data_IF_474947745290
#
_entry.id   IF_474947745290
#
_cell.length_a   1.000
_cell.length_b   1.000
_cell.length_c   1.000
_cell.angle_alpha   90.00
_cell.angle_beta   90.00
_cell.angle_gamma   90.00
#
_symmetry.space_group_name_H-M   'P 1'
#
loop_
_entity.id
_entity.type
_entity.pdbx_description
1 polymer ?
#
# COMPACT_ATOMS: atom_id res chain seq x y z
N UNK A 1 -28.95 8.60 -16.90
CA UNK A 1 -28.99 7.73 -15.91
C UNK A 1 -28.32 7.29 -15.37
N UNK A 2 -26.57 7.35 -14.87
CA UNK A 2 -25.82 6.24 -14.61
C UNK A 2 -26.43 5.65 -13.30
N UNK A 3 -26.63 4.16 -13.55
CA UNK A 3 -26.73 3.40 -12.33
C UNK A 3 -25.62 3.04 -11.61
N UNK A 4 -25.42 3.44 -10.38
CA UNK A 4 -24.66 3.18 -9.30
C UNK A 4 -24.61 1.46 -8.88
N UNK A 5 -23.22 1.21 -9.18
CA UNK A 5 -23.12 -0.59 -8.79
C UNK A 5 -22.84 -0.26 -7.34
N UNK A 6 -23.41 -0.71 -6.01
CA UNK A 6 -22.81 -0.71 -5.04
C UNK A 6 -21.47 -1.57 -4.77
N UNK A 7 -20.42 -1.32 -4.58
CA UNK A 7 -19.45 -2.51 -4.35
C UNK A 7 -19.82 -3.32 -3.21
N UNK A 8 -19.59 -4.54 -3.84
CA UNK A 8 -20.17 -5.69 -3.16
C UNK A 8 -19.42 -6.54 -1.99
N UNK A 9 -19.62 -6.67 -1.18
CA UNK A 9 -19.29 -6.85 0.19
C UNK A 9 -18.55 -8.14 0.22
N UNK A 10 -17.06 -8.63 -0.35
CA UNK A 10 -16.36 -9.69 0.37
C UNK A 10 -17.39 -11.04 1.41
N UNK A 11 -17.52 -11.36 0.04
CA UNK A 11 -17.87 -13.09 1.01
C UNK A 11 -16.50 -14.06 1.78
N UNK A 12 -17.11 -14.48 3.14
CA UNK A 12 -15.77 -15.12 3.40
C UNK A 12 -15.14 -16.46 3.14
N UNK A 13 -13.95 -16.67 2.71
CA UNK A 13 -13.26 -17.67 2.28
C UNK A 13 -13.16 -18.74 3.31
N UNK A 14 -13.69 -20.10 2.97
CA UNK A 14 -13.64 -21.31 3.88
C UNK A 14 -11.91 -21.61 4.49
N UNK A 15 -11.45 -21.35 5.58
CA UNK A 15 -10.16 -21.61 6.04
C UNK A 15 -10.06 -23.56 6.33
N UNK A 16 -9.43 -23.68 5.63
CA UNK A 16 -8.64 -25.52 6.07
C UNK A 16 -7.49 -24.60 7.31
N UNK A 17 -7.69 -25.38 8.25
CA UNK A 17 -7.30 -25.33 9.60
C UNK A 17 -5.63 -25.41 9.76
N UNK A 18 -4.70 -24.98 9.52
CA UNK A 18 -3.42 -25.04 9.82
C UNK A 18 -3.20 -23.63 10.45
N UNK A 19 -2.34 -23.69 11.33
CA UNK A 19 -2.18 -22.63 12.64
C UNK A 19 -2.21 -21.33 12.53
N UNK A 20 -2.84 -20.31 13.83
CA UNK A 20 -3.59 -19.22 13.10
C UNK A 20 -2.02 -17.76 12.95
N UNK A 21 -2.54 -17.54 11.54
CA UNK A 21 -1.64 -16.67 10.87
C UNK A 21 -2.44 -15.36 11.89
N UNK A 22 -1.98 -14.89 13.04
CA UNK A 22 -2.53 -13.75 13.43
C UNK A 22 -2.46 -12.49 12.63
N UNK A 23 -3.34 -12.61 11.68
CA UNK A 23 -3.32 -11.01 11.07
C UNK A 23 -3.80 -10.01 12.06
N UNK A 24 -2.26 -9.04 12.19
CA UNK A 24 -2.98 -7.76 12.46
C UNK A 24 -3.45 -7.04 11.66
N UNK A 25 -4.52 -6.95 11.52
CA UNK A 25 -5.27 -5.62 10.64
C UNK A 25 -4.74 -4.53 11.54
N UNK A 26 -3.84 -3.79 10.90
CA UNK A 26 -3.58 -2.25 10.88
C UNK A 26 -5.10 -1.41 10.62
N UNK A 27 -5.86 -0.85 12.50
CA UNK A 27 -6.29 0.09 12.17
C UNK A 27 -5.77 1.31 11.02
N UNK A 28 -6.92 1.43 10.23
CA UNK A 28 -6.61 3.00 9.70
C UNK A 28 -7.16 3.94 10.11
N UNK A 29 -6.23 3.85 11.04
CA UNK A 29 -6.46 5.40 11.60
C UNK A 29 -5.68 6.41 10.53
N UNK A 30 -6.81 7.64 9.93
CA UNK A 30 -6.11 8.02 8.91
C UNK A 30 -5.16 9.29 9.95
N UNK A 31 -3.99 8.95 10.32
CA UNK A 31 -3.22 10.09 10.28
C UNK A 31 -2.56 10.81 9.32
N UNK A 32 -3.09 11.71 9.10
CA UNK A 32 -2.80 12.93 8.15
C UNK A 32 -1.06 13.21 8.99
N UNK A 33 -0.41 13.27 7.72
CA UNK A 33 1.19 13.16 8.54
C UNK A 33 1.24 15.08 8.10
N UNK A 34 1.03 15.63 9.23
CA UNK A 34 2.16 16.82 8.65
C UNK A 34 3.33 17.05 7.75
N UNK A 35 3.45 17.44 7.20
CA UNK A 35 5.03 17.93 6.48
C UNK A 35 6.41 17.40 7.77
N UNK A 36 6.35 16.25 7.62
CA UNK A 36 7.82 15.86 8.58
C UNK A 36 7.41 14.63 9.41
N UNK A 37 6.47 13.72 8.83
CA UNK A 37 6.15 12.88 9.96
C UNK A 37 6.86 11.31 9.28
N UNK A 38 7.35 10.80 10.37
CA UNK A 38 7.97 9.84 9.46
C UNK A 38 6.91 8.19 9.42
N UNK A 39 7.32 7.83 8.33
CA UNK A 39 6.06 6.61 7.51
C UNK A 39 5.89 5.33 8.56
N UNK A 40 4.53 6.15 9.42
CA UNK A 40 4.29 5.47 10.87
C UNK A 40 4.18 3.48 9.94
N UNK A 41 3.89 3.32 8.77
CA UNK A 41 3.78 2.04 8.41
C UNK A 41 4.78 0.95 8.41
N UNK A 42 5.49 1.88 7.85
CA UNK A 42 7.28 1.21 7.85
C UNK A 42 7.82 1.07 9.22
N UNK A 43 7.54 1.90 10.28
CA UNK A 43 8.64 1.94 11.14
C UNK A 43 7.61 0.53 11.99
N UNK A 44 6.17 0.23 11.86
CA UNK A 44 5.45 -0.69 12.46
C UNK A 44 5.83 -2.00 11.67
N UNK A 45 6.00 -2.06 10.76
CA UNK A 45 6.02 -3.43 10.03
C UNK A 45 7.89 -3.72 10.48
N UNK A 46 9.00 -2.81 10.61
CA UNK A 46 10.38 -2.84 10.91
C UNK A 46 9.88 -3.38 12.54
N UNK A 47 9.44 -2.85 13.22
CA UNK A 47 9.13 -3.28 14.60
C UNK A 47 8.18 -4.61 14.63
N UNK A 48 7.45 -4.71 13.93
CA UNK A 48 6.52 -6.74 13.69
C UNK A 48 7.47 -7.60 13.73
N UNK A 49 8.69 -6.99 12.61
CA UNK A 49 9.47 -8.06 11.79
C UNK A 49 10.55 -8.08 13.66
N UNK A 50 10.79 -7.24 14.11
CA UNK A 50 11.89 -7.81 15.33
C UNK A 50 11.09 -8.89 16.33
N UNK A 51 9.53 -8.66 15.71
CA UNK A 51 8.54 -9.76 17.38
C UNK A 51 9.00 -11.24 16.62
N UNK A 52 10.19 -11.95 15.84
CA UNK A 52 9.88 -12.47 14.89
C UNK A 52 10.81 -13.30 14.96
N UNK A 53 11.37 -14.46 15.28
CA UNK A 53 13.02 -15.39 15.47
C UNK A 53 13.04 -15.20 13.78
N UNK A 54 14.41 -14.87 13.60
CA UNK A 54 15.16 -14.77 12.23
C UNK A 54 14.53 -16.17 11.25
N UNK A 55 14.55 -16.99 11.23
CA UNK A 55 14.69 -18.89 11.13
C UNK A 55 12.70 -18.72 11.13
N UNK A 56 12.23 -18.06 11.58
CA UNK A 56 10.71 -18.19 11.33
C UNK A 56 10.48 -17.71 9.60
N UNK A 57 9.53 -18.33 8.90
CA UNK A 57 8.84 -17.91 7.32
C UNK A 57 7.85 -16.55 7.69
N UNK A 58 7.88 -15.52 7.18
CA UNK A 58 7.20 -14.68 7.27
C UNK A 58 6.08 -14.48 6.00
N UNK A 59 4.88 -14.41 6.70
CA UNK A 59 4.51 -13.56 5.18
C UNK A 59 3.71 -12.24 5.46
N UNK A 60 4.14 -11.00 4.83
CA UNK A 60 3.74 -10.03 5.10
C UNK A 60 3.06 -8.60 4.29
N UNK A 61 1.74 -8.33 4.47
CA UNK A 61 0.55 -7.55 3.75
C UNK A 61 0.81 -6.41 4.40
N UNK A 62 1.38 -5.29 3.31
CA UNK A 62 1.26 -3.59 3.25
C UNK A 62 0.93 -3.01 2.53
N UNK A 63 -0.69 -2.56 3.07
CA UNK A 63 -1.17 -1.42 2.27
C UNK A 63 -0.67 -0.29 2.49
N UNK A 64 -0.15 0.67 1.43
CA UNK A 64 0.95 1.85 2.09
C UNK A 64 -0.36 3.23 1.39
N UNK A 65 -1.17 3.54 2.84
CA UNK A 65 -2.18 4.32 2.72
C UNK A 65 -1.53 5.93 2.32
N UNK A 66 -0.08 6.45 2.14
CA UNK A 66 0.22 7.96 1.52
C UNK A 66 -0.21 7.60 0.05
N UNK A 67 -0.72 6.81 -0.63
CA UNK A 67 -0.94 7.02 -2.02
C UNK A 67 -2.57 7.38 -2.16
N UNK A 68 -3.56 6.74 -0.60
CA UNK A 68 -4.83 7.18 -1.18
C UNK A 68 -5.13 8.56 -0.79
N UNK A 69 -6.06 8.95 -1.33
CA UNK A 69 -6.64 10.53 -1.93
C UNK A 69 -6.96 10.81 0.42
N UNK A 70 -6.84 11.88 0.82
CA UNK A 70 -6.48 13.09 0.18
C UNK A 70 -5.02 12.79 0.40
N UNK A 71 -4.18 12.84 -1.16
CA UNK A 71 -2.65 12.83 -1.35
C UNK A 71 -2.07 14.62 -1.78
N UNK A 72 -2.62 15.94 -1.83
CA UNK A 72 -2.31 16.77 -2.14
C UNK A 72 -1.47 17.44 -1.22
N UNK A 73 -1.19 17.11 0.23
CA UNK A 73 -0.51 17.29 1.28
C UNK A 73 0.67 17.07 1.09
N UNK A 74 1.33 15.95 -0.11
CA UNK A 74 2.80 15.45 -0.47
C UNK A 74 3.25 16.99 -1.35
N UNK A 75 2.30 17.64 -1.78
CA UNK A 75 2.76 18.93 -2.32
C UNK A 75 2.37 20.08 -1.70
N UNK A 76 3.21 21.08 -1.47
CA UNK A 76 3.12 22.21 -0.74
C UNK A 76 2.48 23.15 -1.19
N UNK A 77 1.12 23.93 -0.58
CA UNK A 77 0.47 24.56 -1.23
C UNK A 77 -0.95 23.99 -1.82
N UNK A 78 -0.86 22.93 -2.39
CA UNK A 78 -1.62 22.28 -2.83
C UNK A 78 -3.00 21.83 -2.26
N UNK A 79 -4.29 22.34 -2.45
CA UNK A 79 -5.60 22.31 -1.55
C UNK A 79 -6.10 20.91 -2.38
N UNK A 80 -5.97 20.38 -3.75
CA UNK A 80 -6.95 19.31 -4.34
C UNK A 80 -5.35 17.96 -5.01
N UNK A 81 -6.09 17.06 -4.64
CA UNK A 81 -5.21 15.95 -5.08
C UNK A 81 -5.20 15.80 -7.24
N UNK A 82 -4.44 15.35 -7.16
CA UNK A 82 -4.18 15.47 -8.85
C UNK A 82 -2.88 14.29 -8.88
N UNK A 83 -2.52 14.48 -10.84
CA UNK A 83 -1.37 13.11 -11.03
C UNK A 83 -0.21 13.55 -10.30
N UNK A 84 -0.11 14.98 -9.91
CA UNK A 84 1.60 15.09 -9.51
C UNK A 84 1.37 14.81 -7.81
N UNK A 85 0.26 15.18 -7.32
CA UNK A 85 0.43 15.37 -5.56
C UNK A 85 0.42 13.67 -5.90
N UNK A 86 -0.29 12.52 -6.38
CA UNK A 86 -0.35 11.62 -6.14
C UNK A 86 1.60 10.77 -6.37
N UNK A 87 1.68 11.41 -7.70
CA UNK A 87 3.07 11.07 -8.03
C UNK A 87 4.43 11.40 -7.09
N UNK A 88 4.11 12.72 -6.30
CA UNK A 88 4.68 12.81 -4.88
C UNK A 88 4.28 12.00 -3.64
N UNK A 89 3.09 11.57 -3.72
CA UNK A 89 2.94 10.43 -2.48
C UNK A 89 3.86 8.72 -2.67
N UNK A 90 3.56 8.92 -3.65
CA UNK A 90 4.66 7.86 -4.74
C UNK A 90 5.73 7.49 -4.11
N UNK A 91 6.57 8.85 -4.78
CA UNK A 91 7.89 9.08 -4.36
C UNK A 91 8.33 8.99 -2.30
N UNK A 92 7.28 9.60 -2.04
CA UNK A 92 8.14 9.38 -0.60
C UNK A 92 7.54 8.07 0.08
N UNK A 93 6.52 7.27 -0.55
CA UNK A 93 6.79 5.57 -0.04
C UNK A 93 7.98 5.09 -0.44
N UNK A 94 8.42 5.55 -1.81
CA UNK A 94 9.49 4.67 -2.22
C UNK A 94 10.45 5.15 -1.38
N UNK A 95 10.42 6.03 -1.08
CA UNK A 95 12.18 6.58 -0.43
C UNK A 95 12.22 5.89 0.88
N UNK A 96 10.99 5.37 1.34
CA UNK A 96 11.25 4.29 2.34
C UNK A 96 11.36 3.22 2.45
N UNK A 97 10.93 2.38 0.95
CA UNK A 97 11.06 1.03 1.09
C UNK A 97 12.73 0.56 1.07
N UNK A 98 13.24 1.33 0.97
CA UNK A 98 14.83 0.46 1.41
C UNK A 98 15.23 0.55 2.79
N UNK A 99 14.48 1.08 3.96
CA UNK A 99 14.41 0.13 4.78
C UNK A 99 13.87 -0.86 5.44
N UNK A 100 12.91 -0.69 5.15
CA UNK A 100 12.24 -2.39 4.79
C UNK A 100 12.98 -3.76 4.02
N UNK A 101 13.08 -3.21 2.89
CA UNK A 101 14.37 -3.96 2.23
C UNK A 101 15.24 -4.55 2.82
N UNK A 102 15.81 -3.82 3.25
CA UNK A 102 17.17 -3.98 4.31
C UNK A 102 17.16 -4.89 5.26
N UNK A 103 15.85 -4.87 6.46
CA UNK A 103 15.25 -5.45 7.06
C UNK A 103 15.08 -7.13 6.49
N UNK A 104 14.56 -6.80 5.48
CA UNK A 104 14.10 -8.65 4.90
C UNK A 104 15.73 -8.85 4.42
N UNK A 105 16.09 -8.55 3.68
CA UNK A 105 17.64 -9.05 3.37
C UNK A 105 18.44 -9.29 4.46
N UNK A 106 18.59 -8.94 5.61
CA UNK A 106 18.98 -9.52 6.91
C UNK A 106 18.30 -10.67 7.49
N UNK A 107 17.42 -10.89 7.04
CA UNK A 107 16.51 -12.14 7.61
C UNK A 107 16.77 -13.46 6.79
N UNK A 108 16.96 -12.94 5.48
CA UNK A 108 16.68 -14.00 4.64
C UNK A 108 16.84 -13.75 2.99
N UNK A 109 17.00 -14.82 1.70
CA UNK A 109 16.04 -14.43 0.38
C UNK A 109 14.68 -14.17 0.86
N UNK A 110 13.63 -13.27 0.14
CA UNK A 110 12.45 -13.14 0.52
C UNK A 110 12.09 -12.27 -1.21
N UNK A 111 10.93 -12.96 -1.67
CA UNK A 111 10.14 -12.83 -2.31
C UNK A 111 9.10 -11.56 -2.68
N UNK A 112 9.63 -10.12 -2.74
CA UNK A 112 8.96 -9.35 -2.88
C UNK A 112 7.89 -9.11 -4.16
N UNK A 113 6.73 -8.87 -3.48
CA UNK A 113 5.63 -8.32 -4.95
C UNK A 113 5.16 -7.12 -4.56
N UNK A 114 5.22 -5.97 -5.87
CA UNK A 114 4.51 -5.15 -5.75
C UNK A 114 3.45 -4.27 -6.47
N UNK A 115 2.36 -4.33 -6.05
CA UNK A 115 0.95 -3.94 -6.99
C UNK A 115 0.26 -3.04 -6.23
N UNK A 116 -0.44 -1.93 -7.52
CA UNK A 116 -1.71 -1.51 -6.85
C UNK A 116 -2.97 -2.67 -7.05
N UNK A 117 -4.03 -1.94 -5.96
CA UNK A 117 -5.16 -2.95 -6.38
C UNK A 117 -5.93 -2.35 -6.95
N UNK A 118 -5.88 -0.98 -7.18
CA UNK A 118 -7.12 -0.33 -8.16
C UNK A 118 -5.73 0.66 -9.02
N UNK A 119 -6.33 1.85 -10.06
CA UNK A 119 -5.84 3.19 -10.42
C UNK A 119 -6.98 4.26 -9.95
N UNK A 120 -6.57 5.14 -9.97
CA UNK A 120 -7.19 6.62 -9.95
C UNK A 120 -7.24 7.19 -11.36
N UNK A 121 -8.79 7.88 -11.47
CA UNK A 121 -8.71 8.71 -12.86
C UNK A 121 -9.00 10.33 -12.09
N UNK A 122 -8.08 11.26 -12.98
CA UNK A 122 -7.79 12.90 -12.43
C UNK A 122 -8.31 13.16 -13.30
N UNK A 123 -9.53 13.16 -13.73
CA UNK A 123 -10.05 13.91 -15.33
C UNK A 123 -9.94 13.41 -16.73
N UNK A 124 -9.39 11.91 -17.06
CA UNK A 124 -9.24 11.22 -17.95
C UNK A 124 -10.93 10.67 -18.34
N UNK A 125 -11.10 11.28 -19.48
CA UNK A 125 -12.42 11.42 -19.90
C UNK A 125 -13.26 11.83 -19.29
N UNK A 126 -13.05 12.81 -18.46
CA UNK A 126 -14.10 13.29 -17.66
C UNK A 126 -14.02 12.65 -16.09
N UNK A 127 -13.52 11.68 -16.07
CA UNK A 127 -13.80 11.08 -14.69
C UNK A 127 -12.89 11.45 -13.71
N UNK A 128 -13.38 10.83 -12.41
CA UNK A 128 -12.39 11.32 -10.99
C UNK A 128 -13.04 10.19 -10.72
N UNK A 129 -11.63 9.71 -9.57
CA UNK A 129 -11.57 8.91 -9.05
C UNK A 129 -11.41 7.40 -9.00
N UNK A 130 -12.02 6.13 -8.47
CA UNK A 130 -12.00 4.79 -8.50
C UNK A 130 -12.96 3.82 -8.84
N UNK A 131 -14.32 4.68 -8.30
CA UNK A 131 -15.09 3.78 -8.39
C UNK A 131 -15.97 3.67 -9.88
N UNK A 132 -15.46 3.63 -10.45
CA UNK A 132 -15.94 3.63 -11.81
C UNK A 132 -15.31 2.74 -12.87
N UNK A 133 -15.91 2.27 -13.99
CA UNK A 133 -15.34 1.39 -15.11
C UNK A 133 -14.62 2.15 -16.35
N UNK A 134 -13.21 1.91 -15.84
CA UNK A 134 -12.35 2.89 -16.72
C UNK A 134 -11.28 1.93 -16.94
N UNK A 135 -10.34 2.28 -17.98
CA UNK A 135 -8.90 1.47 -18.23
C UNK A 135 -7.88 2.08 -16.99
N UNK A 136 -8.07 3.10 -16.20
CA UNK A 136 -6.64 3.66 -16.23
C UNK A 136 -7.55 3.19 -14.15
N UNK A 137 -8.78 2.69 -13.96
CA UNK A 137 -8.91 1.84 -12.73
C UNK A 137 -8.42 0.64 -12.45
N UNK A 138 -8.58 -0.23 -13.79
CA UNK A 138 -8.31 -1.70 -13.89
C UNK A 138 -6.73 -2.27 -14.24
N UNK A 139 -6.21 -1.11 -14.75
CA UNK A 139 -4.69 -1.48 -15.67
C UNK A 139 -3.37 -0.79 -14.12
N UNK A 140 -3.68 -1.82 -13.58
CA UNK A 140 -2.25 -1.24 -12.31
C UNK A 140 -0.91 -2.08 -12.40
N UNK A 141 -0.14 -1.17 -12.19
CA UNK A 141 1.61 -1.69 -12.24
C UNK A 141 1.55 -2.91 -10.93
N UNK A 142 2.20 -3.86 -11.70
CA UNK A 142 2.59 -5.04 -11.55
C UNK A 142 4.18 -5.03 -11.06
N UNK A 143 4.92 -5.60 -10.13
CA UNK A 143 6.22 -5.79 -10.23
C UNK A 143 6.75 -7.04 -8.96
N UNK A 144 7.47 -7.54 -9.28
CA UNK A 144 7.91 -8.90 -8.29
C UNK A 144 9.51 -9.17 -8.64
N UNK A 145 10.00 -9.71 -7.41
CA UNK A 145 11.87 -9.70 -7.56
C UNK A 145 12.08 -10.60 -6.54
N UNK A 146 13.45 -11.04 -6.09
CA UNK A 146 14.16 -11.48 -4.62
C UNK A 146 14.77 -10.51 -4.71
N UNK A 147 14.95 -10.21 -3.10
CA UNK A 147 15.92 -9.98 -2.26
C UNK A 147 17.05 -11.03 -1.74
N UNK A 148 17.55 -11.05 -2.34
CA UNK A 148 18.82 -12.07 -1.66
C UNK A 148 19.60 -11.40 -0.63
N UNK A 149 19.72 -12.43 0.59
CA UNK A 149 20.43 -12.49 1.71
C UNK A 149 21.69 -11.62 1.50
N UNK A 150 21.93 -10.53 2.32
CA UNK A 150 23.02 -10.13 2.55
C UNK A 150 23.90 -10.25 4.21
#
# INVERSE_FOLDING_TARGET
RQSRVPCAAEEPVHRNSADPVRSSQLNQTSLQSPFGAKPKQIDFALKELENYPEDKRIFMYINFSAIHYPNCHYVEGKMKDDKESHAAALQYVDSQLPRLFQAFQKRGNTLVIALSDHGTCYGEDGYEYHCISHETVYTVPYKHFILTKK
#
